data_IF_818351300496
#
_entry.id   IF_818351300496
#
_cell.length_a   1.000
_cell.length_b   1.000
_cell.length_c   1.000
_cell.angle_alpha   90.00
_cell.angle_beta   90.00
_cell.angle_gamma   90.00
#
_symmetry.space_group_name_H-M   'P 1'
#
loop_
_entity.id
_entity.type
_entity.pdbx_description
1 polymer ?
#
# COMPACT_ATOMS: atom_id res chain seq x y z
N UNK A 1 -32.04 -36.12 -18.72
CA UNK A 1 -30.48 -36.23 -18.85
C UNK A 1 -30.72 -34.34 -18.38
N UNK A 2 -30.15 -33.42 -17.93
CA UNK A 2 -29.50 -32.02 -17.86
C UNK A 2 -29.34 -31.42 -16.82
N UNK A 3 -27.88 -31.74 -16.30
CA UNK A 3 -26.77 -31.49 -15.18
C UNK A 3 -26.70 -30.35 -15.30
N UNK A 4 -26.47 -29.25 -14.59
CA UNK A 4 -25.57 -27.98 -14.22
C UNK A 4 -25.46 -26.72 -15.22
N UNK A 5 -25.12 -25.54 -14.61
CA UNK A 5 -24.59 -25.16 -13.32
C UNK A 5 -25.47 -23.54 -13.28
N UNK A 6 -25.56 -23.55 -11.88
CA UNK A 6 -25.29 -22.00 -11.55
C UNK A 6 -25.25 -21.77 -9.75
N UNK A 7 -24.46 -21.45 -9.73
CA UNK A 7 -23.85 -21.54 -8.24
C UNK A 7 -24.63 -19.90 -7.85
N UNK A 8 -25.03 -20.23 -6.62
CA UNK A 8 -25.71 -19.10 -6.18
C UNK A 8 -24.94 -17.75 -6.00
N UNK A 9 -24.93 -16.81 -6.18
CA UNK A 9 -23.69 -15.42 -6.53
C UNK A 9 -24.41 -15.15 -4.99
N UNK A 10 -23.65 -15.57 -3.78
CA UNK A 10 -23.62 -14.60 -2.80
C UNK A 10 -23.36 -13.23 -3.23
N UNK A 11 -24.45 -12.57 -3.47
CA UNK A 11 -23.70 -11.10 -3.88
C UNK A 11 -23.92 -10.61 -2.67
N UNK A 12 -22.72 -10.52 -1.58
CA UNK A 12 -22.59 -9.94 -0.43
C UNK A 12 -23.19 -8.17 -1.11
N UNK A 13 -23.68 -8.00 -0.03
CA UNK A 13 -23.83 -6.41 -0.22
C UNK A 13 -22.86 -5.59 -0.18
N UNK A 14 -22.30 -5.06 -0.90
CA UNK A 14 -21.30 -4.22 -0.81
C UNK A 14 -21.54 -3.23 0.16
N UNK A 15 -20.75 -2.44 1.11
CA UNK A 15 -21.43 -1.54 2.47
C UNK A 15 -20.79 -0.59 1.41
N UNK A 16 -21.55 0.66 1.78
CA UNK A 16 -21.35 1.63 1.36
C UNK A 16 -19.95 2.42 1.58
N UNK A 17 -19.10 1.64 2.85
CA UNK A 17 -17.44 2.08 2.88
C UNK A 17 -16.43 1.37 2.44
N UNK A 18 -16.85 0.28 2.52
CA UNK A 18 -16.17 -0.85 1.24
C UNK A 18 -16.09 -0.62 -0.21
N UNK A 19 -17.44 0.04 -0.87
CA UNK A 19 -17.19 0.82 -2.12
C UNK A 19 -16.48 1.71 -2.09
N UNK A 20 -16.63 3.03 -0.89
CA UNK A 20 -15.71 4.07 -1.19
C UNK A 20 -14.47 3.31 -0.90
N UNK A 21 -14.13 2.75 -0.25
CA UNK A 21 -12.50 2.53 -0.03
C UNK A 21 -11.89 1.69 -1.33
N UNK A 22 -12.86 0.84 -1.93
CA UNK A 22 -12.28 0.73 -3.42
C UNK A 22 -12.02 1.69 -4.29
N UNK A 23 -12.97 2.92 -3.96
CA UNK A 23 -12.53 4.13 -4.93
C UNK A 23 -11.32 5.12 -4.83
N UNK A 24 -11.24 4.91 -3.17
CA UNK A 24 -10.12 5.60 -2.24
C UNK A 24 -8.46 4.57 -2.83
N UNK A 25 -8.60 3.46 -2.84
CA UNK A 25 -7.45 2.25 -3.39
C UNK A 25 -7.50 2.87 -4.54
N UNK A 26 -8.50 2.70 -5.71
CA UNK A 26 -8.08 3.08 -6.80
C UNK A 26 -7.43 3.90 -7.72
N UNK A 27 -7.79 5.56 -7.34
CA UNK A 27 -6.98 6.45 -7.24
C UNK A 27 -5.69 6.41 -6.17
N UNK A 28 -5.05 5.74 -5.50
CA UNK A 28 -3.91 5.74 -4.44
C UNK A 28 -2.83 5.01 -5.47
N UNK A 29 -3.71 4.02 -6.23
CA UNK A 29 -2.59 2.68 -6.35
C UNK A 29 -2.37 3.38 -8.14
N UNK A 30 -3.58 4.19 -8.95
CA UNK A 30 -3.04 4.80 -10.23
C UNK A 30 -1.71 5.91 -9.88
N UNK A 31 -1.99 6.43 -9.01
CA UNK A 31 -0.96 7.46 -8.43
C UNK A 31 0.74 6.52 -8.20
N UNK A 32 0.73 5.60 -7.40
CA UNK A 32 1.84 4.93 -6.79
C UNK A 32 2.30 3.84 -7.70
N UNK A 33 1.59 2.92 -8.65
CA UNK A 33 2.01 1.75 -9.24
C UNK A 33 3.39 2.59 -10.25
N UNK A 34 3.13 3.84 -10.82
CA UNK A 34 4.04 4.12 -12.25
C UNK A 34 5.47 4.12 -11.28
N UNK A 35 5.65 4.74 -9.86
CA UNK A 35 6.87 4.13 -9.52
C UNK A 35 7.51 3.33 -8.95
N UNK A 36 6.52 2.11 -8.33
CA UNK A 36 6.30 1.07 -7.79
C UNK A 36 7.04 -0.03 -8.89
N UNK A 37 6.67 -0.15 -10.36
CA UNK A 37 6.77 -0.81 -11.07
C UNK A 37 8.23 -0.15 -11.87
N UNK A 38 8.44 0.79 -11.74
CA UNK A 38 9.78 1.58 -12.36
C UNK A 38 11.02 1.20 -11.20
N UNK A 39 10.59 0.95 -9.92
CA UNK A 39 11.69 0.65 -9.21
C UNK A 39 12.09 -0.87 -8.83
N UNK A 40 11.50 -1.71 -9.76
CA UNK A 40 11.92 -3.33 -10.26
C UNK A 40 12.07 -3.85 -8.35
N UNK A 41 11.22 -3.53 -7.75
CA UNK A 41 11.07 -4.30 -6.09
C UNK A 41 10.85 -5.94 -6.51
N UNK A 42 11.87 -6.53 -5.89
CA UNK A 42 11.41 -7.69 -5.44
C UNK A 42 10.68 -8.36 -4.74
N UNK A 43 9.62 -8.31 -4.89
CA UNK A 43 8.57 -7.95 -3.96
C UNK A 43 7.80 -9.34 -2.91
N UNK A 44 8.99 -10.61 -3.09
CA UNK A 44 8.94 -11.69 -2.53
C UNK A 44 9.67 -11.75 -1.17
N UNK A 45 10.46 -10.36 -1.23
CA UNK A 45 11.59 -10.86 -0.19
C UNK A 45 12.11 -9.19 0.00
N UNK A 46 11.08 -8.11 0.73
CA UNK A 46 10.98 -7.49 0.76
C UNK A 46 11.24 -6.91 2.60
N UNK A 47 12.35 -6.11 3.30
CA UNK A 47 12.64 -5.74 4.59
C UNK A 47 11.72 -5.54 5.18
N UNK A 48 11.21 -6.19 6.24
CA UNK A 48 10.10 -5.77 6.90
C UNK A 48 9.58 -4.32 7.20
N UNK A 49 10.92 -3.42 7.50
CA UNK A 49 10.61 -2.37 7.94
C UNK A 49 10.38 -1.73 6.31
N UNK A 50 11.21 -2.01 5.29
CA UNK A 50 10.08 -1.27 3.99
C UNK A 50 9.08 -1.75 3.76
N UNK A 51 8.58 -2.76 3.85
CA UNK A 51 7.40 -3.14 4.21
C UNK A 51 6.30 -2.28 5.02
N UNK A 52 6.82 -1.90 6.22
CA UNK A 52 5.91 -1.32 7.01
C UNK A 52 6.04 -0.19 6.12
N UNK A 53 7.09 0.64 6.14
CA UNK A 53 7.22 2.32 5.46
C UNK A 53 6.15 2.28 3.99
N UNK A 54 6.30 1.44 3.32
CA UNK A 54 5.00 0.85 2.11
C UNK A 54 3.98 1.02 2.52
N UNK A 55 3.25 0.34 3.27
CA UNK A 55 2.31 0.23 3.55
C UNK A 55 1.67 1.83 4.81
N UNK A 56 2.83 2.58 5.53
CA UNK A 56 2.36 3.08 6.43
C UNK A 56 1.94 3.99 5.16
N UNK A 57 3.39 4.66 4.30
CA UNK A 57 2.91 5.14 2.76
C UNK A 57 1.12 5.06 2.56
N UNK A 58 1.00 4.04 2.29
CA UNK A 58 -0.15 3.81 1.16
C UNK A 58 -1.68 4.33 2.71
N UNK A 59 -1.54 4.02 3.50
CA UNK A 59 -2.31 4.67 4.78
C UNK A 59 -2.49 5.82 4.68
N UNK A 60 -1.34 6.71 5.33
CA UNK A 60 -0.91 8.08 5.27
C UNK A 60 -1.76 8.92 3.74
N UNK A 61 -1.72 8.28 2.96
CA UNK A 61 -2.16 8.80 1.77
C UNK A 61 -3.54 8.71 1.12
N UNK A 62 -3.98 7.84 1.73
CA UNK A 62 -5.75 7.63 2.02
C UNK A 62 -6.57 8.76 2.58
N UNK A 63 -5.43 8.72 3.62
CA UNK A 63 -6.33 9.73 4.97
C UNK A 63 -6.92 11.26 4.69
N UNK A 64 -5.83 11.95 3.78
CA UNK A 64 -6.19 13.42 3.38
C UNK A 64 -7.93 13.17 2.39
N UNK A 65 -7.62 11.78 1.76
CA UNK A 65 -8.23 11.65 0.65
C UNK A 65 -9.99 11.31 1.35
N UNK A 66 -9.60 10.91 2.17
CA UNK A 66 -11.10 10.31 3.22
C UNK A 66 -11.26 11.79 4.08
N UNK A 67 -10.42 12.14 4.55
CA UNK A 67 -11.06 14.11 5.08
C UNK A 67 -11.47 14.69 4.32
N UNK A 68 -11.40 14.63 2.79
CA UNK A 68 -11.53 15.58 1.64
C UNK A 68 -13.35 15.19 1.43
N UNK A 69 -13.74 14.31 1.39
CA UNK A 69 -14.67 13.50 1.26
C UNK A 69 -15.76 13.16 2.07
N UNK A 70 -15.24 13.97 3.43
CA UNK A 70 -16.10 13.82 4.85
C UNK A 70 -16.21 12.38 5.08
N UNK A 71 -15.00 11.42 5.05
CA UNK A 71 -15.65 10.08 5.10
C UNK A 71 -15.34 10.20 6.75
N UNK A 72 -16.52 9.65 7.50
CA UNK A 72 -16.97 9.58 8.66
C UNK A 72 -16.74 7.97 9.41
N UNK A 73 -16.32 6.77 8.89
CA UNK A 73 -15.54 6.19 8.99
C UNK A 73 -14.37 5.36 9.03
N UNK A 74 -14.09 5.62 10.75
CA UNK A 74 -12.80 4.71 11.17
C UNK A 74 -11.61 4.17 10.43
N UNK A 75 -12.74 2.57 9.43
CA UNK A 75 -11.49 1.83 9.40
C UNK A 75 -11.85 1.94 7.73
N UNK A 76 -12.42 3.17 6.77
CA UNK A 76 -12.42 3.22 5.50
C UNK A 76 -10.75 3.37 5.32
N UNK A 77 -9.86 4.29 5.28
CA UNK A 77 -8.54 4.41 5.27
C UNK A 77 -7.92 3.07 5.56
N UNK A 78 -8.15 2.25 6.81
CA UNK A 78 -7.60 0.85 6.87
C UNK A 78 -7.87 -0.22 6.02
N UNK A 79 -9.15 -0.10 5.13
CA UNK A 79 -9.90 -1.11 4.59
C UNK A 79 -9.12 -0.61 3.23
N UNK A 80 -8.81 0.86 2.56
CA UNK A 80 -8.60 1.49 1.23
C UNK A 80 -7.16 0.81 1.18
N UNK A 81 -6.17 0.80 2.20
CA UNK A 81 -4.94 0.94 2.52
C UNK A 81 -4.28 -0.93 2.20
N UNK A 82 -5.53 -1.64 2.84
CA UNK A 82 -5.37 -3.22 2.29
C UNK A 82 -5.47 -3.29 0.81
N UNK A 83 -6.51 -2.89 0.26
CA UNK A 83 -7.00 -3.15 -1.00
C UNK A 83 -5.74 -2.53 -2.28
N UNK A 84 -5.17 -1.33 -1.65
CA UNK A 84 -3.86 -0.39 -2.39
C UNK A 84 -2.83 -2.04 -2.53
N UNK A 85 -2.82 -2.32 -1.41
CA UNK A 85 -1.83 -3.30 -0.74
C UNK A 85 -2.06 -4.83 -1.99
N UNK A 86 -3.08 -5.11 -1.96
CA UNK A 86 -3.58 -6.23 -2.68
C UNK A 86 -3.17 -6.01 -4.34
N UNK A 87 -3.51 -4.62 -4.37
CA UNK A 87 -3.70 -4.19 -5.86
C UNK A 87 -1.99 -4.02 -6.50
N UNK A 88 -1.40 -3.52 -5.59
CA UNK A 88 0.08 -3.42 -6.15
C UNK A 88 0.75 -4.84 -6.06
N UNK A 89 0.64 -5.22 -4.94
CA UNK A 89 1.62 -6.71 -4.29
C UNK A 89 0.72 -8.48 -4.41
N UNK A 90 -0.18 -8.31 -5.66
CA UNK A 90 -0.97 -9.54 -5.81
C UNK A 90 -0.32 -10.70 -5.02
N UNK A 91 0.21 -11.00 -5.44
CA UNK A 91 1.42 -12.58 -4.55
C UNK A 91 1.75 -12.21 -3.48
N UNK A 92 1.80 -11.52 -2.96
CA UNK A 92 2.34 -11.04 -1.09
C UNK A 92 0.96 -11.05 -0.79
N UNK A 93 -0.32 -11.27 -0.95
CA UNK A 93 -1.23 -10.80 -0.62
C UNK A 93 -1.49 -11.24 1.05
N UNK A 94 -1.07 -12.66 1.41
CA UNK A 94 -1.18 -13.79 2.36
C UNK A 94 -0.14 -12.40 3.70
N UNK A 95 1.26 -12.14 2.73
CA UNK A 95 2.11 -11.51 4.26
C UNK A 95 2.12 -10.18 4.69
N UNK A 96 1.34 -9.33 3.31
CA UNK A 96 0.88 -7.76 3.87
C UNK A 96 -0.40 -7.71 3.92
N UNK A 97 -1.35 -8.78 3.86
CA UNK A 97 -2.82 -8.06 4.92
C UNK A 97 -2.24 -8.67 6.42
N UNK A 98 -1.51 -9.47 6.78
CA UNK A 98 -1.48 -9.45 8.24
C UNK A 98 -0.47 -8.61 8.95
N UNK A 99 0.31 -7.44 7.76
CA UNK A 99 0.31 -6.43 8.20
C UNK A 99 -0.42 -4.93 8.38
N UNK A 100 -1.80 -5.27 8.40
CA UNK A 100 -1.96 -4.21 9.18
C UNK A 100 -3.06 -4.51 10.46
N UNK A 101 -1.84 -5.56 11.27
CA UNK A 101 -1.83 -6.15 12.73
C UNK A 101 -1.28 -4.47 13.85
N UNK A 102 -1.61 -4.84 14.71
CA UNK A 102 -1.56 -3.40 15.77
C UNK A 102 0.15 -3.41 16.11
N UNK A 103 0.87 -4.85 15.51
CA UNK A 103 2.26 -4.41 15.99
C UNK A 103 3.12 -3.62 14.76
N UNK A 104 2.55 -3.71 13.64
CA UNK A 104 3.46 -2.58 12.52
C UNK A 104 2.91 -1.36 12.42
N UNK A 105 1.50 -1.02 12.87
CA UNK A 105 0.68 0.41 13.28
C UNK A 105 1.69 0.99 14.36
N UNK A 106 2.29 0.22 14.96
CA UNK A 106 3.20 0.71 16.13
C UNK A 106 4.71 1.41 15.66
N UNK A 107 5.10 0.49 14.22
CA UNK A 107 6.53 1.04 14.29
C UNK A 107 6.86 2.09 13.97
N UNK A 108 8.11 2.36 14.18
CA UNK A 108 8.99 3.81 13.60
C UNK A 108 8.41 3.93 12.23
N UNK A 109 9.04 2.82 11.51
CA UNK A 109 8.99 2.68 10.10
C UNK A 109 7.58 2.80 9.40
N UNK A 110 7.11 2.18 9.93
CA UNK A 110 5.27 2.60 9.95
C UNK A 110 4.72 4.15 9.83
N UNK A 111 5.08 4.59 11.03
CA UNK A 111 4.73 6.04 11.26
C UNK A 111 5.70 7.06 9.87
N UNK A 112 6.95 6.86 9.88
CA UNK A 112 7.78 7.55 9.11
C UNK A 112 7.00 7.84 7.44
N UNK A 113 6.52 6.36 7.11
CA UNK A 113 5.67 6.14 5.71
C UNK A 113 4.66 6.57 6.19
N UNK A 114 3.78 6.77 6.62
CA UNK A 114 2.45 7.51 6.90
C UNK A 114 2.58 8.92 6.67
N UNK A 115 3.34 9.36 7.50
CA UNK A 115 3.37 11.17 6.93
C UNK A 115 4.22 11.54 6.19
N UNK A 116 5.17 10.17 5.53
CA UNK A 116 5.15 10.31 4.02
C UNK A 116 3.79 10.48 2.79
N UNK A 117 3.00 9.78 2.96
CA UNK A 117 1.99 8.97 2.36
C UNK A 117 1.04 10.64 2.76
N UNK A 118 1.16 10.85 3.95
CA UNK A 118 -0.14 11.94 4.07
C UNK A 118 0.30 13.11 3.23
N UNK A 119 1.53 13.61 3.19
CA UNK A 119 2.32 14.91 2.80
C UNK A 119 1.90 14.31 0.91
N UNK A 120 2.23 13.64 0.80
CA UNK A 120 2.00 13.38 -0.97
C UNK A 120 0.42 13.33 -1.10
N UNK A 121 -0.37 12.97 -0.36
CA UNK A 121 -1.66 13.17 -0.42
C UNK A 121 -2.51 14.41 0.02
N UNK A 122 -1.95 14.83 1.05
CA UNK A 122 -2.67 16.52 1.04
C UNK A 122 -2.12 17.67 -0.23
N UNK A 123 -0.45 17.28 -1.06
CA UNK A 123 -0.36 17.94 -2.07
C UNK A 123 -1.23 17.43 -3.29
N UNK A 124 -1.44 15.70 -3.09
CA UNK A 124 -2.49 14.93 -4.58
C UNK A 124 -3.85 16.21 -3.96
N UNK A 125 -4.68 16.03 -3.04
CA UNK A 125 -5.63 16.79 -2.50
C UNK A 125 -5.74 18.37 -3.36
N UNK A 126 -4.95 18.72 -2.93
CA UNK A 126 -4.37 20.96 -3.60
C UNK A 126 -4.23 20.77 -4.66
N UNK A 127 -3.84 19.90 -5.49
CA UNK A 127 -2.82 19.83 -6.88
C UNK A 127 -3.55 18.93 -8.05
N UNK A 128 -4.17 17.58 -7.68
CA UNK A 128 -4.47 16.42 -8.39
C UNK A 128 -3.06 15.47 -8.72
N UNK A 129 -2.12 16.27 -8.47
CA UNK A 129 -0.76 15.44 -8.10
C UNK A 129 -0.23 14.64 -7.22
N UNK A 130 0.26 13.68 -7.52
CA UNK A 130 1.50 12.65 -6.65
C UNK A 130 2.77 13.59 -6.23
N UNK A 131 3.71 13.68 -4.62
CA UNK A 131 4.39 13.86 -4.27
C UNK A 131 5.91 12.77 -4.58
N UNK A 132 6.86 13.29 -4.13
CA UNK A 132 7.70 12.27 -4.43
C UNK A 132 8.07 11.77 -3.77
N UNK A 133 7.10 11.89 -2.08
CA UNK A 133 7.83 10.88 -1.08
C UNK A 133 7.85 9.14 -1.12
N UNK A 134 7.30 8.74 -2.11
CA UNK A 134 7.45 7.19 -2.59
C UNK A 134 8.72 6.92 -3.15
N UNK A 135 9.26 8.28 -3.87
CA UNK A 135 9.88 7.71 -4.66
C UNK A 135 11.64 8.38 -4.09
N UNK A 136 11.55 8.51 -2.82
CA UNK A 136 12.81 8.91 -1.77
C UNK A 136 12.55 7.44 -1.00
N UNK A 137 11.82 7.35 -0.67
CA UNK A 137 11.27 5.72 0.08
C UNK A 137 12.21 4.45 -0.23
N UNK A 138 12.03 4.52 -1.68
CA UNK A 138 12.56 3.43 -3.19
C UNK A 138 14.23 3.57 -3.10
N UNK A 139 14.47 5.05 -3.33
CA UNK A 139 16.02 5.47 -3.38
C UNK A 139 16.83 5.16 -2.12
N UNK A 140 16.20 5.76 -1.28
CA UNK A 140 16.85 5.68 -0.01
C UNK A 140 16.89 4.12 0.91
N UNK A 141 15.85 3.59 1.19
CA UNK A 141 15.83 2.37 1.85
C UNK A 141 16.16 1.17 0.84
N UNK A 142 14.94 0.79 -0.35
CA UNK A 142 15.16 -0.22 -1.40
C UNK A 142 16.82 -0.65 -2.05
N UNK A 143 17.48 0.67 -2.61
CA UNK A 143 18.70 0.64 -3.34
C UNK A 143 19.39 0.70 -2.00
N UNK A 144 19.95 0.58 -0.82
CA UNK A 144 20.70 0.61 0.18
C UNK A 144 20.51 -0.75 0.48
N UNK A 145 19.72 -1.33 0.43
CA UNK A 145 19.15 -2.86 0.65
C UNK A 145 20.17 -3.98 -0.17
N UNK A 146 19.73 -3.14 -1.80
CA UNK A 146 20.51 -3.71 -3.18
C UNK A 146 22.06 -3.40 -3.09
N UNK A 147 22.27 -2.44 -2.87
CA UNK A 147 23.78 -2.29 -2.59
C UNK A 147 24.66 -3.47 -0.99
N UNK A 148 23.56 -3.56 -0.43
CA UNK A 148 24.15 -4.27 0.98
C UNK A 148 24.38 -5.87 0.20
N UNK A 149 23.29 -6.11 -0.23
CA UNK A 149 23.26 -7.18 -0.99
C UNK A 149 24.24 -8.13 -1.65
N UNK A 150 24.72 -7.12 -2.10
CA UNK A 150 26.34 -7.09 -3.41
C UNK A 150 27.48 -7.37 -2.20
N UNK A 151 27.62 -7.07 -0.86
CA UNK A 151 28.47 -7.13 -0.30
C UNK A 151 28.94 -7.86 0.75
N UNK A 152 27.78 -8.59 0.69
CA UNK A 152 27.84 -10.16 1.47
C UNK A 152 27.91 -11.56 0.49
N UNK A 153 28.57 -11.24 -0.65
CA UNK A 153 28.94 -12.37 -1.49
C UNK A 153 30.52 -12.34 -1.34
N UNK A 154 30.99 -11.38 -1.66
CA UNK A 154 32.58 -11.34 -1.89
C UNK A 154 33.83 -11.49 -0.59
N UNK A 155 32.76 -11.95 0.67
CA UNK A 155 33.39 -12.47 1.99
C UNK A 155 33.54 -13.91 2.39
N UNK A 156 34.36 -14.30 1.34
CA UNK A 156 35.12 -16.01 1.88
C UNK A 156 36.03 -16.86 0.77
N UNK A 157 37.38 -16.14 1.25
CA UNK A 157 38.29 -16.22 0.11
C UNK A 157 39.22 -16.95 1.70
#
# INVERSE_FOLDING_TARGET
MFQRPYQVHEVSQETQELATARKIAAIVASLTIPTISRSELAYQTLPADLEAKLVGYFHGFCMPICAAWQIGGTDVPAEATGLVVSLIFPESRASLSHSVDSVMLNSEAFGKGMEAGRRDGELYRTTGRKGTALLQILVSDFRGFCDYSKVTADTTA
#
